data_IF_276667171718
#
_entry.id   IF_276667171718
#
_cell.length_a   1.000
_cell.length_b   1.000
_cell.length_c   1.000
_cell.angle_alpha   90.00
_cell.angle_beta   90.00
_cell.angle_gamma   90.00
#
_symmetry.space_group_name_H-M   'P 1'
#
loop_
_entity.id
_entity.type
_entity.pdbx_description
1 polymer ?
#
# COMPACT_ATOMS: atom_id res chain seq x y z
N UNK A 1 -1.96 17.96 13.54
CA UNK A 1 -1.66 17.20 13.03
C UNK A 1 -3.20 17.03 12.28
N UNK A 2 -2.90 17.15 10.86
CA UNK A 2 -4.16 17.10 9.73
C UNK A 2 -4.47 15.94 9.05
N UNK A 3 -5.15 15.06 9.20
CA UNK A 3 -5.81 13.99 8.09
C UNK A 3 -6.10 14.44 6.68
N UNK A 4 -5.82 14.09 5.28
CA UNK A 4 -6.07 14.52 3.60
C UNK A 4 -7.32 13.86 4.10
N UNK A 5 -8.13 14.92 3.44
CA UNK A 5 -9.36 14.52 2.92
C UNK A 5 -9.34 13.47 1.45
N UNK A 6 -8.31 12.99 0.86
CA UNK A 6 -8.21 12.26 -0.32
C UNK A 6 -8.18 11.01 0.47
N UNK A 7 -9.11 10.10 0.16
CA UNK A 7 -9.34 8.28 0.25
C UNK A 7 -9.34 8.05 -1.20
N UNK A 8 -8.49 6.73 -1.07
CA UNK A 8 -8.55 5.59 -1.98
C UNK A 8 -9.21 4.56 -1.33
N UNK A 9 -9.72 3.53 -2.76
CA UNK A 9 -10.87 2.33 -2.29
C UNK A 9 -10.03 1.18 -3.57
N UNK A 10 -9.15 0.64 -2.64
CA UNK A 10 -8.83 -0.52 -3.88
C UNK A 10 -9.59 -1.78 -3.75
N UNK A 11 -9.98 -2.22 -4.85
CA UNK A 11 -11.00 -3.12 -4.86
C UNK A 11 -10.73 -4.49 -6.07
N UNK A 12 -10.02 -5.84 -5.22
CA UNK A 12 -9.47 -6.06 -6.24
C UNK A 12 -9.89 -7.64 -6.37
N UNK A 13 -10.18 -8.49 -7.24
CA UNK A 13 -10.30 -10.04 -7.60
C UNK A 13 -8.78 -10.98 -7.18
N UNK A 14 -9.44 -11.69 -6.78
CA UNK A 14 -7.87 -12.72 -6.59
C UNK A 14 -6.61 -12.83 -7.57
N UNK A 15 -7.12 -12.74 -8.71
CA UNK A 15 -6.49 -12.89 -9.86
C UNK A 15 -5.90 -11.53 -10.56
N UNK A 16 -6.40 -9.88 -9.49
CA UNK A 16 -5.68 -8.43 -10.13
C UNK A 16 -4.29 -8.41 -10.14
N UNK A 17 -3.78 -8.06 -11.52
CA UNK A 17 -2.42 -7.96 -11.74
C UNK A 17 -1.80 -6.79 -10.53
N UNK A 18 -0.75 -6.42 -10.80
CA UNK A 18 -0.13 -6.14 -9.63
C UNK A 18 0.07 -4.30 -10.45
N UNK A 19 0.08 -3.44 -9.38
CA UNK A 19 -0.14 -1.95 -9.81
C UNK A 19 0.53 -1.02 -8.66
N UNK A 20 0.72 -0.03 -9.30
CA UNK A 20 1.20 0.54 -7.95
C UNK A 20 -0.28 1.73 -7.57
N UNK A 21 0.18 1.95 -6.10
CA UNK A 21 -0.70 2.58 -5.09
C UNK A 21 -0.91 4.13 -5.58
N UNK A 22 -2.25 4.53 -5.62
CA UNK A 22 -1.98 5.93 -6.11
C UNK A 22 -1.33 7.36 -5.26
N UNK A 23 -0.70 8.13 -5.76
CA UNK A 23 -0.17 8.99 -5.02
C UNK A 23 -0.83 10.23 -3.86
N UNK A 24 -0.34 10.12 -2.84
CA UNK A 24 -1.47 11.09 -1.49
C UNK A 24 -0.83 12.55 -1.61
N UNK A 25 -1.71 13.58 -1.37
CA UNK A 25 -1.33 14.58 -0.83
C UNK A 25 -0.38 14.86 0.29
N UNK A 26 -0.76 14.43 1.39
CA UNK A 26 0.12 14.05 2.67
C UNK A 26 0.75 12.64 2.31
N UNK A 27 2.35 13.47 3.06
CA UNK A 27 3.53 12.69 2.66
C UNK A 27 3.43 11.22 3.63
N UNK A 28 2.75 10.86 4.95
CA UNK A 28 2.63 9.55 5.74
C UNK A 28 1.25 8.81 5.05
N UNK A 29 1.45 8.07 4.78
CA UNK A 29 0.46 7.17 4.22
C UNK A 29 -0.20 6.10 5.03
N UNK A 30 -1.02 5.73 5.04
CA UNK A 30 -1.57 3.96 5.54
C UNK A 30 -2.59 3.48 4.58
N UNK A 31 -2.20 1.97 4.65
CA UNK A 31 -3.08 1.21 3.68
C UNK A 31 -3.25 -0.22 4.81
N UNK A 32 -4.56 0.33 5.01
CA UNK A 32 -5.45 -0.65 5.36
C UNK A 32 -6.39 -1.30 4.84
N UNK A 33 -5.54 -3.09 5.05
CA UNK A 33 -6.70 -3.90 4.80
C UNK A 33 -7.86 -4.65 5.32
N UNK A 34 -8.93 -3.80 4.74
CA UNK A 34 -10.31 -4.27 5.15
C UNK A 34 -10.72 -5.26 5.50
N UNK A 35 -10.72 -6.51 3.56
CA UNK A 35 -10.87 -7.66 3.16
C UNK A 35 -10.01 -8.16 2.61
N UNK A 36 -9.81 -9.52 2.89
CA UNK A 36 -8.87 -10.76 1.87
C UNK A 36 -6.84 -9.62 2.52
N UNK A 37 -6.57 -10.35 1.42
CA UNK A 37 -5.41 -10.27 1.67
C UNK A 37 -4.58 -9.62 0.46
N UNK A 38 -3.24 -8.76 0.35
CA UNK A 38 -2.30 -8.50 -0.49
C UNK A 38 -0.97 -8.43 -0.27
N UNK A 39 -0.32 -8.54 -1.39
CA UNK A 39 1.41 -8.08 -0.82
C UNK A 39 1.46 -6.93 -1.44
N UNK A 40 2.24 -6.03 -0.38
CA UNK A 40 2.44 -4.54 -0.67
C UNK A 40 3.96 -4.54 -1.00
N UNK A 41 4.28 -4.26 -1.74
CA UNK A 41 5.79 -3.93 -1.90
C UNK A 41 6.88 -2.65 -2.45
N UNK A 42 7.25 -2.40 -1.51
CA UNK A 42 7.57 -0.97 -1.18
C UNK A 42 8.78 -0.63 -1.81
N UNK A 43 9.31 -0.19 -3.11
CA UNK A 43 10.27 0.28 -3.59
C UNK A 43 10.60 1.52 -3.47
N UNK A 44 12.29 1.64 -3.11
CA UNK A 44 12.96 2.59 -2.79
C UNK A 44 12.69 3.78 -3.84
N UNK A 45 12.44 4.84 -3.69
CA UNK A 45 12.70 5.96 -4.07
C UNK A 45 13.70 6.58 -4.69
N UNK A 46 14.16 7.64 -5.14
CA UNK A 46 15.78 8.20 -5.46
C UNK A 46 16.03 8.55 -4.07
N UNK A 47 15.45 9.39 -3.22
CA UNK A 47 15.48 10.14 -2.64
C UNK A 47 16.45 9.15 -1.33
N UNK A 48 16.50 7.74 -1.03
CA UNK A 48 16.18 7.02 -0.06
C UNK A 48 17.52 5.73 -0.82
N UNK A 49 17.49 5.69 -1.72
CA UNK A 49 18.07 4.58 -2.27
C UNK A 49 19.44 4.00 -2.45
N UNK A 50 20.35 4.82 -1.43
CA UNK A 50 21.63 4.81 -0.83
C UNK A 50 21.39 3.85 0.51
N UNK A 51 20.15 3.87 1.10
CA UNK A 51 19.74 3.41 2.59
C UNK A 51 18.54 2.91 2.69
N UNK A 52 17.43 2.61 2.24
CA UNK A 52 16.54 1.93 2.12
C UNK A 52 16.29 0.87 0.78
N UNK A 53 15.99 -0.78 1.65
CA UNK A 53 15.92 -1.60 0.07
C UNK A 53 14.44 -1.70 -0.05
N UNK A 54 14.05 -2.85 -0.59
CA UNK A 54 12.96 -3.02 -1.30
C UNK A 54 12.01 -3.89 -0.06
N UNK A 55 11.10 -3.63 0.37
CA UNK A 55 10.15 -4.48 1.05
C UNK A 55 9.33 -5.06 0.76
N UNK A 56 9.33 -6.08 1.02
CA UNK A 56 7.75 -7.51 0.07
C UNK A 56 7.23 -7.82 1.90
N UNK A 57 5.77 -7.20 1.67
CA UNK A 57 4.51 -7.50 2.47
C UNK A 57 3.94 -8.36 2.60
N UNK A 58 3.13 -9.23 3.18
CA UNK A 58 1.95 -9.96 3.20
C UNK A 58 1.03 -8.79 4.12
N UNK A 59 0.49 -7.95 3.61
CA UNK A 59 -0.67 -7.45 4.25
C UNK A 59 -1.84 -8.39 4.36
N UNK A 60 -2.36 -8.70 5.62
CA UNK A 60 -3.55 -9.19 5.86
C UNK A 60 -4.43 -8.39 6.15
N UNK A 61 -5.72 -9.42 6.21
CA UNK A 61 -6.86 -8.25 6.55
C UNK A 61 -6.68 -7.64 8.20
N UNK A 62 -7.14 -6.53 8.67
CA UNK A 62 -7.33 -5.69 9.92
C UNK A 62 -5.69 -5.34 10.06
N UNK A 63 -4.53 -5.58 9.18
CA UNK A 63 -3.18 -4.89 9.31
C UNK A 63 -3.62 -3.91 8.88
N UNK A 64 -2.89 -3.28 9.51
CA UNK A 64 -2.30 -1.27 8.95
C UNK A 64 -0.69 -1.44 8.19
N UNK A 65 -0.71 -1.08 6.86
CA UNK A 65 1.06 -0.69 6.82
C UNK A 65 0.78 0.96 6.80
N UNK A 66 1.85 1.50 7.22
CA UNK A 66 2.01 2.95 7.46
C UNK A 66 3.61 3.31 6.15
N UNK A 67 3.94 3.85 5.66
CA UNK A 67 4.78 4.28 4.75
C UNK A 67 4.94 5.73 4.64
N UNK A 68 6.33 6.69 4.28
CA UNK A 68 5.97 7.89 3.96
C UNK A 68 6.59 7.70 2.18
N UNK A 69 5.84 8.16 1.83
CA UNK A 69 6.02 8.19 0.11
C UNK A 69 6.91 9.45 -0.88
N UNK A 70 7.80 9.54 0.41
CA UNK A 70 8.80 10.44 -0.10
C UNK A 70 10.40 9.35 -0.24
N UNK A 71 9.88 8.34 0.66
CA UNK A 71 10.66 6.94 0.38
C UNK A 71 10.60 5.52 -0.01
N UNK A 72 9.29 5.79 -0.16
CA UNK A 72 8.79 4.69 -0.82
C UNK A 72 7.43 4.38 -1.82
N UNK A 73 8.08 4.32 -3.07
CA UNK A 73 7.20 3.85 -4.11
C UNK A 73 5.63 2.30 -3.82
N UNK A 74 4.96 2.34 -3.18
CA UNK A 74 3.96 1.32 -2.91
C UNK A 74 3.60 0.42 -4.63
N UNK A 75 3.69 -0.98 -4.45
CA UNK A 75 3.17 -1.46 -5.41
C UNK A 75 2.32 -2.72 -4.91
N UNK A 76 1.00 -3.09 -5.16
CA UNK A 76 -0.10 -3.87 -4.71
C UNK A 76 -0.20 -5.03 -5.73
N UNK A 77 0.30 -6.11 -5.22
CA UNK A 77 0.20 -7.30 -5.81
C UNK A 77 -0.60 -8.51 -5.49
N UNK A 78 -0.98 -9.66 -6.15
CA UNK A 78 -1.87 -10.53 -5.89
C UNK A 78 -0.91 -11.43 -4.68
N UNK A 79 -1.83 -11.80 -3.42
CA UNK A 79 -1.82 -12.90 -2.76
C UNK A 79 -1.73 -14.57 -3.77
N UNK A 80 -0.38 -15.56 -4.05
CA UNK A 80 -0.79 -16.49 -4.96
C UNK A 80 -1.35 -17.12 -4.42
N UNK A 81 -1.45 -17.36 -3.16
CA UNK A 81 -2.50 -18.30 -2.43
C UNK A 81 -3.93 -18.11 -1.58
N UNK A 82 -4.15 -16.84 -2.00
CA UNK A 82 -5.67 -16.52 -1.36
C UNK A 82 -6.05 -16.00 -2.79
N UNK A 83 -7.53 -16.82 -2.67
CA UNK A 83 -8.21 -17.12 -3.83
C UNK A 83 -9.85 -16.60 -3.47
N UNK A 84 -9.32 -15.40 -2.41
CA UNK A 84 -10.40 -14.44 -2.10
C UNK A 84 -10.24 -12.69 -2.80
N UNK A 85 -11.52 -12.11 -2.78
CA UNK A 85 -11.79 -10.49 -3.04
C UNK A 85 -10.52 -10.00 -2.03
N UNK A 86 -10.07 -8.81 -2.71
CA UNK A 86 -9.51 -8.15 -1.14
C UNK A 86 -10.07 -6.84 -1.49
N UNK A 87 -10.29 -5.50 -0.25
CA UNK A 87 -10.61 -4.43 -0.05
C UNK A 87 -9.12 -3.69 0.57
N UNK A 88 -8.91 -2.34 0.37
CA UNK A 88 -8.01 -2.03 0.80
C UNK A 88 -8.14 -0.71 0.97
N UNK A 89 -8.07 0.13 1.83
CA UNK A 89 -8.40 2.00 2.23
C UNK A 89 -7.15 2.37 2.50
N UNK A 90 -7.21 3.13 1.62
CA UNK A 90 -5.62 4.33 1.45
C UNK A 90 -5.95 5.59 1.76
N UNK A 91 -4.88 6.39 2.78
CA UNK A 91 -5.09 7.64 2.63
C UNK A 91 -4.24 8.28 3.28
N UNK A 92 -4.03 9.52 4.07
CA UNK A 92 -2.54 10.03 4.31
C UNK A 92 -3.13 11.39 5.28
N UNK A 93 -1.67 11.63 5.91
CA UNK A 93 -1.36 12.70 6.71
C UNK A 93 -0.26 13.67 7.11
N UNK A 94 -0.65 14.72 7.74
CA UNK A 94 0.55 15.87 7.72
C UNK A 94 0.19 15.98 9.30
#
# INVERSE_FOLDING_TARGET
MGVALERYVAIDTAQAPAYTLPETECPNVYVHQAVGTRFIILRPTSECRHRCRTLSLRLTQSFVLSYNWLYWKPISAPDPISETLSISLIGSYC
#
